data_IF_689872129435
#
_entry.id   IF_689872129435
#
_cell.length_a   1.000
_cell.length_b   1.000
_cell.length_c   1.000
_cell.angle_alpha   90.00
_cell.angle_beta   90.00
_cell.angle_gamma   90.00
#
_symmetry.space_group_name_H-M   'P 1'
#
loop_
_entity.id
_entity.type
_entity.pdbx_description
1 polymer ?
#
# COMPACT_ATOMS: atom_id res chain seq x y z
N UNK A 1 12.91 -16.62 13.53
CA UNK A 1 13.64 -15.22 14.67
C UNK A 1 13.50 -15.70 16.25
N UNK A 2 14.51 -15.31 17.04
CA UNK A 2 14.29 -15.53 18.21
C UNK A 2 13.14 -13.98 19.23
N UNK A 3 12.25 -14.80 19.72
CA UNK A 3 11.07 -13.22 19.76
C UNK A 3 11.88 -12.49 21.49
N UNK A 4 12.41 -11.42 20.98
CA UNK A 4 12.89 -10.90 22.24
C UNK A 4 11.20 -10.76 23.55
N UNK A 5 10.37 -10.19 22.75
CA UNK A 5 9.06 -9.38 23.48
C UNK A 5 8.15 -10.61 23.44
N UNK A 6 7.16 -10.94 23.95
CA UNK A 6 5.53 -11.25 23.92
C UNK A 6 4.96 -10.12 24.63
N UNK A 7 3.43 -9.90 23.88
CA UNK A 7 2.33 -8.99 24.36
C UNK A 7 1.96 -9.71 25.65
N UNK A 8 1.65 -9.44 27.08
CA UNK A 8 0.88 -10.76 27.60
C UNK A 8 0.00 -9.30 28.38
N UNK A 9 -1.18 -9.84 28.55
CA UNK A 9 -1.74 -9.17 30.34
C UNK A 9 -2.71 -7.34 29.31
N UNK A 10 -3.19 -7.73 27.97
CA UNK A 10 -4.40 -6.71 27.49
C UNK A 10 -5.43 -6.55 28.52
N UNK A 11 -5.60 -5.85 28.61
CA UNK A 11 -7.41 -5.78 28.53
C UNK A 11 -8.46 -6.11 28.08
N UNK A 12 -9.39 -6.97 28.46
CA UNK A 12 -10.53 -8.07 27.69
C UNK A 12 -11.14 -6.83 26.61
N UNK A 13 -11.36 -5.78 26.48
CA UNK A 13 -11.69 -4.42 25.69
C UNK A 13 -10.63 -3.86 25.10
N UNK A 14 -9.38 -4.37 25.37
CA UNK A 14 -8.21 -3.55 24.36
C UNK A 14 -8.53 -3.84 22.71
N UNK A 15 -8.66 -2.85 21.65
CA UNK A 15 -8.25 -2.95 20.74
C UNK A 15 -6.91 -2.56 20.23
N UNK A 16 -5.98 -3.31 20.19
CA UNK A 16 -4.71 -2.69 19.87
C UNK A 16 -4.99 -2.51 18.72
N UNK A 17 -3.75 -1.22 17.81
CA UNK A 17 -3.59 -0.82 16.64
C UNK A 17 -2.20 -1.53 16.31
N UNK A 18 -1.79 -2.13 14.97
CA UNK A 18 -1.03 -2.33 14.55
C UNK A 18 -0.53 -1.81 13.65
N UNK A 19 0.30 -0.99 13.25
CA UNK A 19 0.69 0.40 12.22
C UNK A 19 2.07 -0.09 11.51
N UNK A 20 2.36 -0.40 10.16
CA UNK A 20 3.01 -0.44 8.97
C UNK A 20 3.18 0.56 8.67
N UNK A 21 4.15 1.28 8.20
CA UNK A 21 4.69 2.73 7.63
C UNK A 21 5.94 2.35 6.23
N UNK A 22 5.44 2.80 5.51
CA UNK A 22 6.22 2.49 4.25
C UNK A 22 6.92 4.15 3.69
N UNK A 23 7.95 4.40 4.65
CA UNK A 23 8.53 5.24 3.80
C UNK A 23 9.18 5.93 3.01
N UNK A 24 9.02 5.05 1.98
CA UNK A 24 9.34 4.96 0.34
C UNK A 24 7.51 5.76 -0.30
N UNK A 25 6.68 5.47 0.30
CA UNK A 25 5.54 6.41 0.21
C UNK A 25 5.27 7.56 0.80
N UNK A 26 4.78 8.69 0.14
CA UNK A 26 4.55 10.02 0.54
C UNK A 26 5.22 10.64 1.10
N UNK A 27 5.92 11.12 -0.58
CA UNK A 27 7.07 12.65 -0.52
C UNK A 27 8.05 12.72 0.51
N UNK A 28 8.25 11.54 1.66
CA UNK A 28 9.50 11.00 2.78
C UNK A 28 9.10 11.93 3.76
N UNK A 29 7.86 11.85 3.60
CA UNK A 29 7.21 12.56 5.15
C UNK A 29 7.19 11.10 6.53
N UNK A 30 7.97 9.81 5.74
CA UNK A 30 7.90 8.67 6.63
C UNK A 30 8.18 8.78 8.31
N UNK A 31 9.43 9.84 8.37
CA UNK A 31 9.98 9.81 9.79
C UNK A 31 9.38 10.98 10.16
N UNK A 32 8.63 11.51 10.02
CA UNK A 32 7.68 12.26 11.24
C UNK A 32 6.83 11.76 10.87
N UNK A 33 5.87 11.40 10.21
CA UNK A 33 4.76 10.67 10.54
C UNK A 33 4.96 9.48 11.58
N UNK A 34 6.08 8.39 11.14
CA UNK A 34 6.61 7.43 12.33
C UNK A 34 6.71 7.87 13.87
N UNK A 35 7.22 9.08 14.20
CA UNK A 35 7.66 10.21 14.92
C UNK A 35 6.21 10.14 15.83
N UNK A 36 5.55 10.89 14.71
CA UNK A 36 3.88 11.12 15.46
C UNK A 36 3.74 9.91 16.22
N UNK A 37 2.73 8.84 15.37
CA UNK A 37 2.34 8.21 15.65
C UNK A 37 2.81 7.25 16.64
N UNK A 38 4.72 7.22 16.89
CA UNK A 38 4.98 7.03 18.03
C UNK A 38 5.23 7.40 19.75
N UNK A 39 5.00 9.14 19.17
CA UNK A 39 4.24 9.83 20.27
C UNK A 39 2.66 9.34 20.84
N UNK A 40 1.33 9.29 19.93
CA UNK A 40 0.38 9.05 19.80
C UNK A 40 -0.03 7.60 20.70
N UNK A 41 1.03 6.22 20.07
CA UNK A 41 0.36 4.59 20.35
C UNK A 41 2.29 4.84 20.90
N UNK A 42 2.48 3.35 21.68
CA UNK A 42 3.06 2.75 22.40
C UNK A 42 4.27 2.29 21.01
N UNK A 43 5.44 2.83 20.96
CA UNK A 43 6.54 2.44 19.76
C UNK A 43 6.50 1.09 19.79
N UNK A 44 5.95 0.14 20.65
CA UNK A 44 5.86 -1.10 20.00
C UNK A 44 4.65 -1.38 18.53
N UNK A 45 4.03 -0.71 18.52
CA UNK A 45 2.90 -1.02 17.76
C UNK A 45 3.49 -0.39 16.01
N UNK A 46 4.48 0.50 16.13
CA UNK A 46 4.80 1.08 14.87
C UNK A 46 5.79 0.74 14.15
N UNK A 47 5.72 0.09 12.95
CA UNK A 47 6.32 -1.47 12.40
C UNK A 47 7.40 0.12 11.06
N UNK A 48 8.33 -0.10 10.72
CA UNK A 48 8.80 0.38 9.15
C UNK A 48 8.36 -0.89 8.58
N UNK A 49 8.28 -0.56 6.86
CA UNK A 49 8.53 -1.41 6.14
C UNK A 49 9.63 -1.16 5.23
N UNK A 50 10.41 -2.07 5.02
CA UNK A 50 11.87 -1.86 3.85
C UNK A 50 11.94 -3.53 2.95
N UNK A 51 12.86 -3.30 2.06
CA UNK A 51 13.29 -4.22 1.02
C UNK A 51 13.83 -5.28 2.35
N UNK A 52 14.53 -4.69 3.54
CA UNK A 52 15.40 -6.24 4.51
C UNK A 52 14.03 -5.90 5.94
N UNK A 53 13.05 -5.32 5.77
CA UNK A 53 11.82 -6.07 7.05
C UNK A 53 10.37 -5.37 5.94
N UNK A 54 9.68 -7.20 5.92
CA UNK A 54 8.60 -6.73 5.74
C UNK A 54 7.44 -6.85 7.09
N UNK A 55 6.22 -7.23 7.12
CA UNK A 55 5.31 -6.99 7.38
C UNK A 55 5.21 -7.76 9.00
N UNK A 56 5.91 -9.21 8.26
CA UNK A 56 6.02 -10.50 8.62
C UNK A 56 6.48 -10.09 10.34
N UNK A 57 6.93 -8.72 11.01
CA UNK A 57 7.56 -8.81 12.38
C UNK A 57 6.46 -8.97 13.00
N UNK A 58 6.01 -7.71 12.10
CA UNK A 58 4.82 -7.09 13.32
C UNK A 58 3.43 -7.92 13.37
N UNK A 59 2.90 -8.99 12.15
CA UNK A 59 2.56 -10.10 12.25
C UNK A 59 2.41 -10.97 13.40
N UNK A 60 4.00 -11.56 12.98
CA UNK A 60 4.43 -12.47 14.54
C UNK A 60 4.26 -11.78 15.90
N UNK A 61 4.51 -10.68 16.55
CA UNK A 61 4.44 -9.86 17.51
C UNK A 61 3.00 -10.03 17.62
N UNK A 62 2.41 -9.98 17.35
CA UNK A 62 0.63 -9.70 17.57
C UNK A 62 -0.32 -10.93 17.28
N UNK A 63 0.53 -11.44 16.70
CA UNK A 63 -0.45 -13.26 16.51
C UNK A 63 -1.21 -14.02 17.67
N UNK A 64 -0.83 -13.22 18.47
CA UNK A 64 -1.54 -13.97 20.05
C UNK A 64 -2.73 -12.90 20.61
N UNK A 65 -2.24 -11.41 19.96
CA UNK A 65 -3.31 -10.65 20.51
C UNK A 65 -4.88 -10.86 19.62
N UNK A 66 -5.79 -10.91 20.62
CA UNK A 66 -6.93 -10.96 20.13
C UNK A 66 -7.61 -9.46 19.68
N UNK A 67 -8.62 -9.35 18.15
CA UNK A 67 -9.52 -8.44 18.32
C UNK A 67 -8.29 -6.99 18.04
N UNK A 68 -7.44 -6.89 17.22
CA UNK A 68 -6.23 -6.39 16.56
C UNK A 68 -6.62 -5.73 15.49
N UNK A 69 -6.62 -4.27 15.16
CA UNK A 69 -6.26 -3.66 13.85
C UNK A 69 -5.36 -3.45 13.72
N UNK A 70 -5.34 -3.36 11.80
CA UNK A 70 -3.54 -2.98 11.35
C UNK A 70 -4.47 -1.36 10.41
N UNK A 71 -3.27 -0.60 10.74
CA UNK A 71 -3.31 0.43 10.27
C UNK A 71 -2.18 0.61 8.97
N UNK A 72 -2.36 0.57 7.51
CA UNK A 72 -0.94 0.27 6.42
C UNK A 72 -0.84 2.56 6.33
N UNK A 73 0.62 2.67 6.89
CA UNK A 73 0.77 4.15 6.03
C UNK A 73 1.27 3.75 4.67
N UNK A 74 0.52 3.65 3.66
CA UNK A 74 1.41 3.71 2.42
C UNK A 74 0.42 3.92 1.03
N UNK A 75 0.82 3.50 -0.19
CA UNK A 75 -0.18 3.45 -1.00
C UNK A 75 -0.63 2.31 -1.81
N UNK A 76 -1.18 1.99 -2.15
CA UNK A 76 -1.94 0.63 -2.68
C UNK A 76 -0.92 -0.30 -3.31
N UNK A 77 -0.12 -0.50 -3.26
CA UNK A 77 1.15 -1.49 -3.32
C UNK A 77 1.74 -2.12 -1.70
N UNK A 78 1.77 -1.10 -0.85
CA UNK A 78 1.99 -1.33 0.48
C UNK A 78 0.98 -2.14 1.04
N UNK A 79 -0.17 -1.81 0.58
CA UNK A 79 -1.45 -2.26 1.32
C UNK A 79 -1.58 -3.65 0.89
N UNK A 80 -1.48 -4.08 -0.59
CA UNK A 80 -1.37 -5.50 -1.09
C UNK A 80 0.16 -6.26 -0.21
N UNK A 81 1.12 -5.55 -0.24
CA UNK A 81 2.03 -6.29 0.83
C UNK A 81 1.78 -6.60 1.59
N UNK A 82 1.02 -6.10 2.64
CA UNK A 82 0.37 -5.97 3.80
C UNK A 82 -0.30 -7.38 4.10
N UNK A 83 -1.05 -7.00 2.88
CA UNK A 83 -2.58 -8.03 2.58
C UNK A 83 -1.98 -9.62 2.54
N UNK A 84 -1.55 -9.35 1.43
CA UNK A 84 -0.59 -10.60 1.16
C UNK A 84 -0.05 -11.40 2.37
N UNK A 85 0.41 -10.59 3.05
CA UNK A 85 1.58 -11.37 4.18
C UNK A 85 0.64 -11.81 5.59
N UNK A 86 -0.75 -11.62 6.22
CA UNK A 86 -1.68 -12.00 6.28
C UNK A 86 -2.33 -12.74 6.26
N UNK A 87 -2.41 -13.14 4.84
CA UNK A 87 -2.68 -14.59 4.30
C UNK A 87 -2.20 -15.28 4.55
N UNK A 88 -0.64 -15.72 4.31
CA UNK A 88 0.19 -16.51 4.30
C UNK A 88 0.58 -17.00 6.27
N UNK A 89 -0.42 -15.94 7.57
CA UNK A 89 -0.36 -16.11 9.00
C UNK A 89 -1.47 -17.15 9.02
N UNK A 90 -2.69 -17.48 8.39
CA UNK A 90 -3.56 -18.12 8.41
C UNK A 90 -4.47 -18.20 9.88
N UNK A 91 -4.75 -16.60 10.14
CA UNK A 91 -5.30 -16.03 11.09
C UNK A 91 -6.63 -16.94 10.93
N UNK A 92 -7.77 -17.27 12.00
CA UNK A 92 -9.24 -17.77 12.17
C UNK A 92 -9.88 -16.35 12.05
N UNK A 93 -9.36 -15.85 12.30
CA UNK A 93 -10.04 -14.36 11.80
C UNK A 93 -9.15 -13.41 11.57
N UNK A 94 -8.95 -12.82 10.16
CA UNK A 94 -8.03 -12.06 9.89
C UNK A 94 -7.95 -10.63 10.71
N UNK A 95 -7.27 -9.65 10.73
CA UNK A 95 -7.44 -8.62 11.52
C UNK A 95 -7.98 -7.35 10.40
N UNK A 96 -8.90 -6.75 10.65
CA UNK A 96 -9.65 -5.32 9.76
C UNK A 96 -8.08 -4.52 9.13
N UNK A 97 -8.06 -4.13 8.03
CA UNK A 97 -7.14 -3.20 7.91
C UNK A 97 -7.34 -1.79 7.20
N UNK A 98 -6.65 -0.88 7.87
CA UNK A 98 -7.16 0.43 7.48
C UNK A 98 -6.13 1.18 6.87
N UNK A 99 -6.31 2.51 6.22
CA UNK A 99 -5.24 2.83 4.91
C UNK A 99 -5.00 4.06 5.59
N UNK A 100 -3.77 4.83 5.84
CA UNK A 100 -3.73 6.00 5.96
C UNK A 100 -3.02 6.36 4.31
N UNK A 101 -3.32 7.25 3.28
CA UNK A 101 -3.21 7.19 2.11
C UNK A 101 -1.83 8.21 1.81
N UNK A 102 -0.69 7.80 1.98
CA UNK A 102 0.70 8.24 1.70
C UNK A 102 1.36 7.99 0.11
N UNK A 103 0.53 7.22 -0.72
CA UNK A 103 0.91 6.74 -2.23
C UNK A 103 0.55 8.17 -3.20
N UNK A 104 0.52 7.50 -4.34
CA UNK A 104 0.34 8.87 -5.53
C UNK A 104 -1.15 8.60 -5.94
N UNK A 105 -1.36 7.35 -5.83
CA UNK A 105 -2.57 6.79 -6.71
C UNK A 105 -3.63 6.61 -5.22
N UNK A 106 -3.41 5.82 -4.57
CA UNK A 106 -4.50 5.35 -3.07
C UNK A 106 -5.95 5.37 -3.81
N UNK A 107 -5.90 4.39 -4.71
CA UNK A 107 -7.18 4.07 -4.85
C UNK A 107 -7.91 3.21 -4.20
N UNK A 108 -7.41 2.31 -3.25
CA UNK A 108 -8.14 1.67 -2.54
C UNK A 108 -8.43 2.39 -1.41
N UNK A 109 -7.82 3.32 -0.69
CA UNK A 109 -8.19 4.37 0.17
C UNK A 109 -9.57 4.69 -0.33
N UNK A 110 -9.36 5.76 -1.49
CA UNK A 110 -10.76 6.57 -2.21
C UNK A 110 -11.69 5.31 -1.89
N UNK A 111 -11.80 4.26 -2.49
CA UNK A 111 -12.67 3.40 -2.57
C UNK A 111 -13.46 2.50 -0.91
N UNK A 112 -12.77 2.79 -0.20
CA UNK A 112 -12.89 2.51 1.02
C UNK A 112 -13.19 3.38 2.29
N UNK A 113 -13.69 4.87 1.29
CA UNK A 113 -13.73 6.00 2.08
C UNK A 113 -12.34 6.82 3.03
N UNK A 114 -11.26 6.41 2.96
CA UNK A 114 -10.33 6.47 4.00
C UNK A 114 -9.44 8.19 3.62
N UNK A 115 -9.95 8.61 2.28
CA UNK A 115 -9.31 9.39 1.65
C UNK A 115 -8.43 9.46 0.55
N UNK A 116 -8.32 10.21 0.10
CA UNK A 116 -7.34 10.71 -1.68
C UNK A 116 -5.75 10.96 -0.77
N UNK A 117 -5.22 11.55 0.11
CA UNK A 117 -3.74 11.58 0.45
C UNK A 117 -3.49 12.28 1.75
N UNK A 118 -2.36 12.31 2.30
CA UNK A 118 -2.09 12.91 3.84
C UNK A 118 -2.29 14.12 3.59
N UNK A 119 -2.32 15.31 2.93
CA UNK A 119 -2.84 16.95 2.91
C UNK A 119 -4.75 16.51 3.20
N UNK A 120 -5.19 16.26 2.71
CA UNK A 120 -6.39 16.17 3.06
C UNK A 120 -6.68 15.60 4.74
N UNK A 121 -6.11 14.49 5.34
CA UNK A 121 -6.03 14.35 6.55
C UNK A 121 -5.85 15.25 7.17
N UNK A 122 -4.66 15.85 7.02
CA UNK A 122 -3.42 16.76 7.96
C UNK A 122 -4.88 18.37 7.83
N UNK A 123 -5.81 18.56 6.91
CA UNK A 123 -6.81 19.69 7.22
C UNK A 123 -7.79 18.76 8.00
N UNK A 124 -8.64 18.14 7.80
CA UNK A 124 -9.10 16.91 8.26
C UNK A 124 -8.94 16.68 10.28
N UNK A 125 -8.15 17.33 11.21
CA UNK A 125 -7.70 17.08 11.99
C UNK A 125 -6.59 15.90 12.04
N UNK A 126 -5.98 15.78 11.36
CA UNK A 126 -4.68 14.94 11.27
C UNK A 126 -4.79 13.83 11.72
N UNK A 127 -3.57 13.37 12.06
CA UNK A 127 -4.08 11.86 12.99
C UNK A 127 -4.47 11.21 14.11
N UNK A 128 -5.21 12.15 15.08
CA UNK A 128 -5.83 12.14 15.95
C UNK A 128 -7.66 11.52 15.43
N UNK A 129 -7.93 12.56 14.38
CA UNK A 129 -9.23 12.17 13.68
C UNK A 129 -9.03 11.05 13.13
N UNK A 130 -7.85 9.96 12.68
CA UNK A 130 -7.72 9.09 11.64
C UNK A 130 -7.80 8.02 13.18
N UNK A 131 -6.91 8.18 13.87
CA UNK A 131 -6.74 7.17 15.15
C UNK A 131 -8.46 7.09 15.46
N UNK A 132 -9.45 7.89 15.61
CA UNK A 132 -10.71 7.85 15.83
C UNK A 132 -11.45 7.48 14.84
N UNK A 133 -11.46 7.74 13.51
CA UNK A 133 -12.11 7.13 12.84
C UNK A 133 -11.99 5.40 12.40
N UNK A 134 -10.66 5.11 12.96
CA UNK A 134 -10.19 3.72 12.43
C UNK A 134 -10.73 2.94 13.91
N UNK A 135 -11.12 3.33 14.66
CA UNK A 135 -11.53 2.85 16.18
C UNK A 135 -13.16 2.59 15.71
N UNK A 136 -13.85 3.28 15.34
CA UNK A 136 -15.10 3.29 15.21
C UNK A 136 -15.70 3.01 13.44
N UNK A 137 -14.85 2.99 13.02
CA UNK A 137 -15.23 2.58 11.18
C UNK A 137 -15.43 1.26 11.46
N UNK A 138 -17.09 1.35 10.26
CA UNK A 138 -17.38 0.03 10.12
C UNK A 138 -16.18 -0.96 9.02
N UNK A 139 -16.37 -2.28 9.47
CA UNK A 139 -15.75 -3.45 8.82
C UNK A 139 -16.75 -3.69 7.84
N UNK A 140 -15.87 -3.43 6.41
CA UNK A 140 -16.23 -4.29 5.32
C UNK A 140 -15.04 -5.46 4.21
N UNK A 141 -15.73 -5.97 3.84
CA UNK A 141 -15.30 -7.11 2.86
C UNK A 141 -14.77 -6.93 1.59
N UNK A 142 -13.22 -7.07 1.62
CA UNK A 142 -12.72 -6.82 0.36
C UNK A 142 -12.42 -8.21 -0.59
N UNK A 143 -12.87 -8.24 -1.43
CA UNK A 143 -12.89 -9.09 -2.43
C UNK A 143 -10.96 -9.21 -3.44
N UNK A 144 -10.76 -10.33 -3.38
CA UNK A 144 -9.20 -10.39 -3.96
C UNK A 144 -8.93 -11.06 -5.04
N UNK A 145 -8.47 -10.76 -5.90
CA UNK A 145 -8.68 -11.21 -7.16
C UNK A 145 -7.48 -12.48 -6.93
N UNK A 146 -7.08 -13.49 -7.48
CA UNK A 146 -6.32 -14.18 -7.67
C UNK A 146 -5.89 -14.61 -9.27
N UNK A 147 -4.69 -14.53 -9.75
CA UNK A 147 -4.35 -14.30 -11.03
C UNK A 147 -2.91 -15.06 -11.08
N UNK A 148 -3.49 -15.85 -11.89
CA UNK A 148 -2.68 -17.32 -12.85
C UNK A 148 -2.41 -16.85 -14.18
N UNK A 149 -0.84 -16.62 -13.94
CA UNK A 149 -0.62 -16.11 -15.99
C UNK A 149 0.10 -17.74 -16.02
N UNK A 150 -0.52 -18.42 -17.42
CA UNK A 150 -0.01 -19.04 -18.10
C UNK A 150 1.00 -18.80 -19.67
N UNK A 151 1.92 -19.30 -19.75
CA UNK A 151 2.72 -19.02 -21.27
C UNK A 151 2.64 -20.15 -22.22
N UNK A 152 2.11 -19.96 -23.21
CA UNK A 152 2.01 -21.54 -23.90
C UNK A 152 4.16 -21.41 -24.20
N UNK A 153 4.80 -20.84 -24.29
CA UNK A 153 5.86 -20.98 -24.61
C UNK A 153 7.30 -21.17 -23.59
N UNK A 154 6.59 -21.20 -22.32
CA UNK A 154 7.45 -21.43 -20.96
C UNK A 154 6.75 -22.27 -20.24
N UNK A 155 6.97 -23.71 -19.89
CA UNK A 155 6.14 -24.37 -18.54
C UNK A 155 7.30 -24.30 -17.30
N UNK A 156 7.30 -22.54 -17.32
CA UNK A 156 8.02 -22.07 -15.61
C UNK A 156 6.83 -22.29 -14.66
N UNK A 157 7.09 -22.12 -13.67
CA UNK A 157 6.15 -21.79 -12.94
C UNK A 157 5.72 -20.30 -12.48
N UNK A 158 4.88 -19.89 -12.95
CA UNK A 158 5.00 -18.60 -13.31
C UNK A 158 4.12 -18.48 -11.77
N UNK A 159 4.53 -17.14 -10.52
CA UNK A 159 4.50 -16.62 -9.68
C UNK A 159 2.89 -16.40 -9.48
N UNK A 160 1.84 -16.97 -9.00
CA UNK A 160 0.17 -16.42 -8.96
C UNK A 160 0.38 -14.67 -8.10
N UNK A 161 -0.01 -14.06 -8.68
CA UNK A 161 0.04 -12.54 -8.32
C UNK A 161 -1.53 -12.62 -7.91
N UNK A 162 -1.69 -11.83 -6.38
CA UNK A 162 -3.06 -11.21 -5.91
C UNK A 162 -3.54 -9.45 -6.46
N UNK A 163 -4.44 -9.20 -6.89
CA UNK A 163 -4.71 -8.27 -6.96
C UNK A 163 -5.94 -7.53 -5.82
N UNK A 164 -6.45 -6.42 -6.07
CA UNK A 164 -7.11 -5.71 -4.72
C UNK A 164 -8.01 -4.75 -5.57
N UNK A 165 -7.75 -4.54 -7.13
CA UNK A 165 -7.97 -3.09 -8.16
C UNK A 165 -8.53 -3.20 -8.68
N UNK A 166 -7.42 -3.03 -10.07
CA UNK A 166 -7.98 -3.60 -11.24
C UNK A 166 -5.76 -4.28 -11.74
N UNK A 167 -6.52 -4.93 -13.28
CA UNK A 167 -5.03 -5.48 -13.86
C UNK A 167 -5.28 -4.61 -15.01
N UNK A 168 -4.24 -4.53 -15.46
CA UNK A 168 -3.97 -3.50 -16.73
C UNK A 168 -2.96 -4.43 -17.99
N UNK A 169 -3.45 -4.39 -18.85
CA UNK A 169 -2.81 -4.67 -20.23
C UNK A 169 -2.58 -3.96 -21.62
N UNK A 170 -1.33 -3.68 -21.92
CA UNK A 170 -0.99 -2.79 -23.18
C UNK A 170 -0.64 -1.58 -22.79
N UNK A 171 -1.23 -0.31 -23.56
CA UNK A 171 -0.08 0.58 -23.26
C UNK A 171 0.04 1.50 -22.53
N UNK A 172 -1.39 1.33 -21.67
CA UNK A 172 -1.21 2.41 -20.28
C UNK A 172 0.13 1.29 -19.29
N UNK A 173 -0.63 0.08 -19.01
CA UNK A 173 0.04 -0.85 -18.32
C UNK A 173 1.69 -0.64 -18.60
N UNK A 174 2.17 -0.25 -20.04
CA UNK A 174 3.64 -0.25 -20.15
C UNK A 174 4.13 1.03 -19.73
N UNK A 175 3.37 2.25 -19.73
CA UNK A 175 3.52 3.42 -19.09
C UNK A 175 3.20 3.32 -17.50
N UNK A 176 2.67 2.47 -16.84
CA UNK A 176 3.04 2.49 -15.63
C UNK A 176 4.06 1.91 -15.26
N UNK A 177 4.64 0.77 -16.29
CA UNK A 177 6.31 -0.04 -15.66
C UNK A 177 6.83 1.02 -15.61
N UNK A 178 7.23 2.06 -17.00
CA UNK A 178 8.13 2.68 -17.16
C UNK A 178 8.31 3.39 -15.99
N UNK A 179 7.47 4.12 -15.63
CA UNK A 179 7.03 5.22 -14.16
C UNK A 179 7.91 4.53 -13.45
N UNK A 180 7.09 3.38 -12.60
CA UNK A 180 7.59 2.73 -11.91
C UNK A 180 9.22 2.24 -11.76
N UNK A 181 10.07 1.85 -13.03
CA UNK A 181 11.32 1.74 -13.51
C UNK A 181 11.62 3.28 -13.12
N UNK A 182 11.60 4.43 -13.74
CA UNK A 182 12.10 5.27 -13.30
C UNK A 182 11.89 5.92 -11.98
N UNK A 183 11.13 5.31 -11.17
CA UNK A 183 10.52 5.66 -9.57
C UNK A 183 11.60 4.76 -9.08
N UNK A 184 11.89 3.32 -9.43
CA UNK A 184 13.06 3.02 -8.65
C UNK A 184 14.67 3.46 -8.83
N UNK A 185 15.01 3.98 -10.29
CA UNK A 185 16.02 4.34 -10.59
C UNK A 185 16.21 6.37 -10.07
N UNK A 186 15.75 6.44 -9.89
CA UNK A 186 15.19 8.12 -8.91
C UNK A 186 14.31 8.29 -8.46
N UNK A 187 14.65 7.70 -7.08
CA UNK A 187 13.86 7.69 -5.91
C UNK A 187 13.67 9.33 -5.58
N UNK A 188 14.08 10.17 -5.72
CA UNK A 188 14.48 11.42 -5.04
C UNK A 188 13.55 12.44 -6.52
N UNK A 189 13.44 11.95 -7.30
CA UNK A 189 12.39 12.98 -8.47
C UNK A 189 11.00 12.38 -7.91
N UNK A 190 11.09 11.87 -7.35
CA UNK A 190 9.23 11.27 -6.97
C UNK A 190 8.70 11.86 -5.43
N UNK A 191 8.77 13.20 -5.33
CA UNK A 191 9.43 13.30 -3.71
C UNK A 191 7.92 14.10 -3.37
N UNK A 192 6.96 13.83 -5.05
CA UNK A 192 5.74 14.91 -4.61
C UNK A 192 4.97 14.19 -5.10
N UNK A 193 3.14 14.11 -4.45
CA UNK A 193 2.30 13.22 -5.19
C UNK A 193 1.36 14.02 -6.18
N UNK A 194 1.99 15.58 -6.39
CA UNK A 194 1.65 16.34 -7.37
C UNK A 194 2.21 15.99 -8.68
N UNK A 195 3.98 16.15 -8.32
CA UNK A 195 4.26 16.17 -9.44
C UNK A 195 4.47 14.44 -10.26
N UNK A 196 4.02 13.34 -9.27
CA UNK A 196 3.73 11.96 -9.76
C UNK A 196 2.79 12.34 -10.42
N UNK A 197 1.57 12.90 -10.57
CA UNK A 197 0.73 12.90 -11.39
C UNK A 197 0.58 13.63 -12.59
N UNK A 198 1.67 14.69 -12.74
CA UNK A 198 1.83 15.20 -13.66
C UNK A 198 2.84 14.74 -14.65
N UNK A 199 3.48 13.93 -13.84
CA UNK A 199 4.74 12.81 -14.50
C UNK A 199 3.92 11.70 -15.72
N UNK A 200 3.11 11.28 -14.75
CA UNK A 200 2.31 9.66 -15.51
C UNK A 200 1.08 11.00 -16.33
N UNK A 201 0.68 11.46 -16.33
CA UNK A 201 -0.30 12.82 -17.41
C UNK A 201 0.87 12.78 -18.52
N UNK A 202 2.01 13.27 -18.22
CA UNK A 202 3.10 13.87 -19.43
C UNK A 202 3.41 12.10 -20.16
N UNK A 203 3.85 11.22 -19.47
CA UNK A 203 3.92 10.08 -20.07
C UNK A 203 2.66 9.11 -21.01
N UNK A 204 1.97 9.37 -20.94
CA UNK A 204 0.68 8.75 -20.84
C UNK A 204 0.50 9.50 -22.73
N UNK A 205 0.80 11.07 -22.26
CA UNK A 205 0.27 11.73 -23.73
C UNK A 205 1.32 11.17 -24.20
N UNK A 206 2.51 11.70 -23.98
CA UNK A 206 3.87 10.97 -25.23
C UNK A 206 3.89 9.79 -26.05
N UNK A 207 3.27 9.10 -24.85
CA UNK A 207 3.36 7.52 -25.63
C UNK A 207 2.21 7.54 -26.50
N UNK A 208 1.14 7.71 -26.14
CA UNK A 208 -0.50 8.19 -26.95
C UNK A 208 -0.06 8.53 -28.38
N UNK A 209 0.30 9.35 -28.70
CA UNK A 209 1.25 10.77 -29.31
C UNK A 209 2.12 9.75 -30.36
N UNK A 210 2.83 8.98 -29.64
CA UNK A 210 3.83 8.10 -30.29
C UNK A 210 2.94 6.78 -31.36
N UNK A 211 2.38 6.17 -30.48
CA UNK A 211 1.22 5.13 -31.26
C UNK A 211 0.51 5.71 -32.45
N UNK A 212 0.14 6.52 -31.96
CA UNK A 212 -0.73 7.63 -33.13
C UNK A 212 0.10 7.99 -34.10
N UNK A 213 0.91 8.03 -34.59
CA UNK A 213 1.96 8.88 -35.23
C UNK A 213 2.23 7.55 -36.05
N UNK A 214 2.82 6.11 -35.31
CA UNK A 214 2.93 4.64 -36.08
C UNK A 214 1.94 4.67 -36.65
N UNK A 215 0.64 4.29 -36.04
CA UNK A 215 -0.60 3.96 -36.36
C UNK A 215 -1.30 5.00 -38.46
N UNK A 216 -1.12 5.75 -38.01
CA UNK A 216 -0.88 6.96 -38.89
C UNK A 216 0.17 6.64 -40.09
N UNK A 217 1.15 6.13 -40.14
CA UNK A 217 2.48 5.79 -40.43
C UNK A 217 2.59 4.46 -41.59
N UNK A 218 2.13 4.02 -40.64
CA UNK A 218 1.55 2.58 -41.04
C UNK A 218 0.51 2.14 -41.92
N UNK A 219 -0.25 3.06 -42.04
CA UNK A 219 -1.21 3.17 -43.53
C UNK A 219 -1.31 3.35 -44.81
N UNK A 220 0.54 3.55 -44.72
CA UNK A 220 1.17 3.68 -46.38
C UNK A 220 2.50 2.62 -46.94
N UNK A 221 1.46 1.35 -47.12
CA UNK A 221 1.87 0.40 -47.77
C UNK A 221 0.84 -0.35 -48.48
#
# INVERSE_FOLDING_TARGET
MKQKYELIDLPPDARPLLVFINKKSGAQRGDSLKRRLRILLNPLQVFELSSAQGPEAGLFLFRRVPHFKILVCGGDGTVGWVLGAIDKQNFESPPPVAILPAGTGNDLARVLSWGGGLGVVERQGGLYTVLHHIEHAAVTILDRWKIAIESQQYKSDHPTKYMNNYLGIGCDAKVALDIHNLREENPEKFYSQFFNKVLYAREVQETSWIEHLQTSLGKFD
#
